data_IF_182495553929
#
_entry.id   IF_182495553929
#
_cell.length_a   1.000
_cell.length_b   1.000
_cell.length_c   1.000
_cell.angle_alpha   90.00
_cell.angle_beta   90.00
_cell.angle_gamma   90.00
#
_symmetry.space_group_name_H-M   'P 1'
#
loop_
_entity.id
_entity.type
_entity.pdbx_description
1 polymer ?
#
# COMPACT_ATOMS: atom_id res chain seq x y z
N UNK A 1 -4.96 15.91 0.83
CA UNK A 1 -4.97 17.32 1.18
C UNK A 1 -4.01 17.53 2.39
N UNK A 2 -4.42 17.48 3.85
CA UNK A 2 -3.71 17.76 4.41
C UNK A 2 -2.01 17.46 5.06
N UNK A 3 -2.31 16.13 4.44
CA UNK A 3 -0.70 15.58 4.83
C UNK A 3 -0.31 15.92 3.47
N UNK A 4 -1.17 16.60 2.09
CA UNK A 4 0.08 16.81 1.09
C UNK A 4 0.09 17.98 1.58
N UNK A 5 -0.13 19.20 1.74
CA UNK A 5 -0.03 20.57 2.47
C UNK A 5 1.29 20.33 3.24
N UNK A 6 1.51 19.30 4.00
CA UNK A 6 2.72 18.95 5.25
C UNK A 6 3.95 18.46 4.63
N UNK A 7 3.64 17.33 3.88
CA UNK A 7 4.43 16.76 3.12
C UNK A 7 5.61 17.72 1.96
N UNK A 8 4.36 17.83 1.43
CA UNK A 8 4.53 19.45 0.35
C UNK A 8 5.48 20.59 0.86
N UNK A 9 4.73 20.86 2.12
CA UNK A 9 5.66 22.10 2.76
C UNK A 9 6.76 21.20 3.14
N UNK A 10 7.17 20.33 3.99
CA UNK A 10 8.02 19.97 4.26
C UNK A 10 9.49 19.63 3.36
N UNK A 11 8.95 19.77 2.09
CA UNK A 11 10.00 19.08 0.72
C UNK A 11 10.31 20.95 0.77
N UNK A 12 9.25 21.71 0.49
CA UNK A 12 10.12 22.77 0.48
C UNK A 12 10.21 23.26 0.90
N UNK A 13 10.62 23.25 2.53
CA UNK A 13 10.91 23.72 3.49
C UNK A 13 12.95 23.53 3.39
N UNK A 14 12.67 22.23 3.04
CA UNK A 14 14.03 21.77 2.34
C UNK A 14 14.55 22.33 1.28
N UNK A 15 14.13 22.31 0.21
CA UNK A 15 14.01 23.08 -0.58
C UNK A 15 14.83 24.74 -0.71
N UNK A 16 14.18 25.78 0.07
CA UNK A 16 14.25 26.71 0.72
C UNK A 16 15.76 27.18 1.01
N UNK A 17 16.09 25.64 2.36
CA UNK A 17 16.99 25.39 3.38
C UNK A 17 18.40 25.00 2.62
N UNK A 18 17.88 24.50 1.33
CA UNK A 18 19.46 23.93 0.41
C UNK A 18 19.73 24.83 -0.53
N UNK A 19 18.95 26.43 -0.97
CA UNK A 19 19.03 27.62 -1.57
C UNK A 19 18.82 27.04 -3.11
N UNK A 20 18.15 26.15 -3.34
CA UNK A 20 17.49 25.75 -4.77
C UNK A 20 16.27 26.65 -5.46
N UNK A 21 16.56 26.63 -6.35
CA UNK A 21 15.49 27.76 -7.16
C UNK A 21 14.09 26.96 -6.94
N UNK A 22 12.52 27.56 -6.70
CA UNK A 22 11.40 27.01 -6.55
C UNK A 22 10.73 27.26 -7.60
N UNK A 23 10.15 26.22 -8.66
CA UNK A 23 9.39 26.09 -9.44
C UNK A 23 8.13 25.74 -8.97
N UNK A 24 7.14 27.21 -8.94
CA UNK A 24 5.78 26.87 -8.18
C UNK A 24 5.06 26.43 -8.95
N UNK A 25 5.52 26.44 -10.54
CA UNK A 25 4.48 25.49 -11.31
C UNK A 25 4.26 24.08 -11.10
N UNK A 26 5.40 23.63 -11.51
CA UNK A 26 6.07 22.40 -10.59
C UNK A 26 4.95 21.29 -10.23
N UNK A 27 5.39 22.64 -8.79
CA UNK A 27 5.15 21.95 -7.65
C UNK A 27 3.31 22.12 -7.29
N UNK A 28 2.50 22.85 -7.73
CA UNK A 28 1.57 23.00 -8.37
C UNK A 28 0.77 21.85 -8.92
N UNK A 29 1.45 21.52 -9.99
CA UNK A 29 1.42 20.10 -10.93
C UNK A 29 1.50 19.00 -9.81
N UNK A 30 2.90 18.40 -9.48
CA UNK A 30 2.97 17.65 -8.36
C UNK A 30 1.70 17.15 -7.16
N UNK A 31 1.06 18.96 -6.42
CA UNK A 31 0.33 18.71 -5.80
C UNK A 31 -0.69 17.92 -6.28
N UNK A 32 -1.50 18.77 -7.19
CA UNK A 32 -2.61 18.13 -7.80
C UNK A 32 -2.58 16.85 -8.60
N UNK A 33 -1.28 16.59 -8.86
CA UNK A 33 -0.90 14.94 -9.58
C UNK A 33 -0.96 14.10 -8.30
N UNK A 34 -0.60 14.23 -7.24
CA UNK A 34 -0.36 13.36 -6.50
C UNK A 34 1.68 12.99 -6.35
N UNK A 35 1.93 13.61 -6.88
CA UNK A 35 3.53 13.36 -7.10
C UNK A 35 4.33 13.81 -5.96
N UNK A 36 3.46 14.47 -5.12
CA UNK A 36 4.13 15.20 -3.74
C UNK A 36 5.17 14.11 -2.96
N UNK A 37 3.81 12.91 -2.88
CA UNK A 37 4.25 11.86 -1.59
C UNK A 37 3.71 10.86 -2.42
N UNK A 38 4.09 9.39 -1.98
CA UNK A 38 3.98 7.71 -2.29
C UNK A 38 2.91 7.82 -1.46
N UNK A 39 2.07 8.16 -0.77
CA UNK A 39 0.70 8.08 -0.41
C UNK A 39 -0.34 8.62 -1.06
N UNK A 40 -0.09 9.29 -1.86
CA UNK A 40 -1.23 10.12 -2.45
C UNK A 40 -1.44 9.79 -4.05
N UNK A 41 -0.49 9.25 -4.61
CA UNK A 41 -0.35 8.00 -5.46
C UNK A 41 -1.73 7.14 -5.40
N UNK A 42 -1.81 6.77 -4.29
CA UNK A 42 -2.79 5.39 -3.63
C UNK A 42 -4.23 6.04 -3.57
N UNK A 43 -4.08 7.79 -3.34
CA UNK A 43 -5.52 8.24 -3.36
C UNK A 43 -6.23 8.14 -4.66
N UNK A 44 -5.19 8.87 -5.78
CA UNK A 44 -5.54 8.86 -6.96
C UNK A 44 -6.17 7.82 -7.47
N UNK A 45 -5.38 6.49 -7.22
CA UNK A 45 -6.04 4.79 -7.45
C UNK A 45 -6.99 4.35 -7.16
N UNK A 46 -7.66 5.07 -5.53
CA UNK A 46 -9.05 4.90 -5.09
C UNK A 46 -10.09 5.48 -5.62
N UNK A 47 -9.64 6.52 -5.99
CA UNK A 47 -10.89 7.57 -6.57
C UNK A 47 -10.76 7.28 -7.96
N UNK A 48 -9.54 6.23 -8.82
CA UNK A 48 -9.96 5.88 -10.04
C UNK A 48 -10.97 4.66 -10.17
N UNK A 49 -10.26 3.49 -9.41
CA UNK A 49 -11.59 2.41 -8.84
C UNK A 49 -12.74 3.02 -8.14
N UNK A 50 -13.37 3.66 -7.71
CA UNK A 50 -14.14 4.08 -7.13
C UNK A 50 -15.41 4.65 -7.97
N UNK A 51 -14.63 5.56 -9.21
CA UNK A 51 -15.53 6.21 -10.34
C UNK A 51 -15.70 4.64 -10.79
N UNK A 52 -14.99 3.95 -11.47
CA UNK A 52 -15.37 2.77 -12.21
C UNK A 52 -16.34 1.61 -11.30
N UNK A 53 -16.64 1.77 -10.45
CA UNK A 53 -16.84 0.67 -9.05
C UNK A 53 -18.53 0.21 -9.78
N UNK A 54 -19.53 1.21 -9.76
CA UNK A 54 -20.92 1.10 -9.98
C UNK A 54 -20.96 -0.04 -11.53
N UNK A 55 -20.30 0.48 -12.54
CA UNK A 55 -20.13 -0.85 -13.68
C UNK A 55 -19.38 -1.94 -13.53
N UNK A 56 -17.93 -1.80 -12.13
CA UNK A 56 -17.53 -3.51 -11.84
C UNK A 56 -18.54 -4.21 -11.48
N UNK A 57 -19.17 -3.57 -10.45
CA UNK A 57 -20.27 -4.63 -9.59
C UNK A 57 -21.49 -4.96 -10.47
N UNK A 58 -21.95 -4.47 -11.53
CA UNK A 58 -22.89 -4.87 -12.87
C UNK A 58 -22.07 -5.89 -13.30
N UNK A 59 -20.62 -5.89 -13.98
CA UNK A 59 -20.05 -6.71 -14.71
C UNK A 59 -20.02 -8.03 -13.83
N UNK A 60 -19.43 -7.89 -12.27
CA UNK A 60 -19.14 -8.85 -11.37
C UNK A 60 -20.91 -10.14 -11.30
N UNK A 61 -21.79 -9.07 -11.21
CA UNK A 61 -22.95 -9.87 -11.02
C UNK A 61 -23.56 -10.34 -12.21
N UNK A 62 -23.24 -10.05 -13.24
CA UNK A 62 -23.62 -10.95 -14.85
C UNK A 62 -22.62 -12.19 -14.93
N UNK A 63 -21.41 -11.74 -14.30
CA UNK A 63 -20.93 -13.56 -14.43
C UNK A 63 -20.40 -13.26 -15.51
N UNK A 64 -20.21 -12.76 -16.96
CA UNK A 64 -20.14 -12.74 -18.38
C UNK A 64 -18.90 -13.08 -18.73
N UNK A 65 -18.33 -13.21 -19.91
CA UNK A 65 -16.79 -13.25 -20.21
C UNK A 65 -15.61 -11.87 -19.77
N UNK A 66 -16.43 -10.71 -20.14
CA UNK A 66 -16.21 -9.38 -19.29
C UNK A 66 -15.33 -10.03 -18.18
N UNK A 67 -16.57 -10.52 -16.77
CA UNK A 67 -16.28 -10.90 -15.78
C UNK A 67 -14.50 -11.37 -15.62
N UNK A 68 -14.61 -12.10 -16.34
CA UNK A 68 -13.57 -13.51 -16.56
C UNK A 68 -11.83 -12.42 -16.92
N UNK A 69 -12.20 -11.71 -18.27
CA UNK A 69 -11.13 -10.94 -18.80
C UNK A 69 -10.84 -9.93 -17.75
N UNK A 70 -11.33 -9.28 -16.97
CA UNK A 70 -10.91 -7.93 -16.29
C UNK A 70 -9.90 -9.13 -14.94
N UNK A 71 -9.78 -10.23 -14.63
CA UNK A 71 -9.18 -10.69 -14.10
C UNK A 71 -7.45 -11.15 -14.66
N UNK A 72 -7.78 -10.74 -15.86
CA UNK A 72 -5.87 -10.33 -16.68
C UNK A 72 -5.80 -9.26 -16.26
N UNK A 73 -6.04 -7.97 -15.63
CA UNK A 73 -5.44 -7.00 -16.12
C UNK A 73 -4.76 -6.54 -14.88
N UNK A 74 -4.24 -7.09 -13.88
CA UNK A 74 -3.08 -7.57 -13.34
C UNK A 74 -2.25 -8.43 -13.09
N UNK A 75 -2.30 -9.66 -14.00
CA UNK A 75 -1.59 -10.56 -14.60
C UNK A 75 -1.08 -9.63 -15.56
N UNK A 76 -1.26 -9.45 -16.95
CA UNK A 76 -1.06 -9.08 -17.87
C UNK A 76 0.33 -7.43 -17.45
N UNK A 77 -0.55 -6.48 -16.38
CA UNK A 77 0.37 -5.80 -15.77
C UNK A 77 1.82 -6.26 -15.45
N UNK A 78 1.69 -6.83 -14.40
CA UNK A 78 2.76 -7.69 -14.12
C UNK A 78 3.55 -8.37 -14.91
N UNK A 79 3.61 -8.88 -16.00
CA UNK A 79 4.15 -9.55 -16.91
C UNK A 79 4.83 -8.31 -17.48
N UNK A 80 4.18 -7.46 -17.63
CA UNK A 80 4.96 -6.21 -18.42
C UNK A 80 5.87 -5.41 -17.49
N UNK A 81 5.61 -5.55 -16.81
CA UNK A 81 6.32 -5.17 -15.51
C UNK A 81 7.83 -5.77 -15.85
N UNK A 82 7.71 -6.94 -15.11
CA UNK A 82 8.53 -7.69 -15.26
C UNK A 82 9.66 -8.13 -16.60
N UNK A 83 9.18 -7.87 -18.14
CA UNK A 83 9.30 -7.94 -19.19
C UNK A 83 10.22 -6.14 -19.15
N UNK A 84 9.86 -5.27 -18.86
CA UNK A 84 10.16 -4.41 -19.01
C UNK A 84 11.65 -3.88 -17.88
N UNK A 85 11.47 -4.46 -17.46
CA UNK A 85 12.82 -4.68 -16.29
C UNK A 85 13.86 -5.64 -17.15
N UNK A 86 13.41 -6.50 -17.14
CA UNK A 86 13.90 -7.49 -17.96
C UNK A 86 14.93 -6.75 -19.24
N UNK A 87 14.20 -6.17 -20.10
CA UNK A 87 14.89 -5.30 -21.55
C UNK A 87 15.29 -3.85 -21.17
N UNK A 88 14.99 -3.17 -20.55
CA UNK A 88 15.23 -2.22 -20.08
C UNK A 88 16.41 -1.64 -18.88
N UNK A 89 16.70 -2.87 -17.93
CA UNK A 89 17.53 -3.26 -16.52
C UNK A 89 16.71 -2.11 -15.59
N UNK A 90 16.12 -1.04 -15.91
CA UNK A 90 15.60 -0.02 -15.05
C UNK A 90 14.01 -0.18 -14.33
N UNK A 91 13.71 -0.63 -13.10
CA UNK A 91 12.37 -0.57 -12.62
C UNK A 91 11.51 0.83 -13.19
N UNK A 92 10.47 0.54 -13.86
CA UNK A 92 9.40 1.76 -14.31
C UNK A 92 9.48 1.83 -13.05
N UNK A 93 8.58 3.45 -13.09
CA UNK A 93 8.21 4.09 -12.11
C UNK A 93 6.40 3.68 -11.59
N UNK A 94 7.10 2.80 -10.55
CA UNK A 94 5.79 1.87 -10.16
C UNK A 94 4.44 2.48 -9.75
N UNK A 95 5.02 4.03 -9.19
CA UNK A 95 4.06 4.71 -8.60
C UNK A 95 3.96 5.99 -8.97
N UNK A 96 4.24 6.16 -10.47
CA UNK A 96 3.40 7.03 -11.35
C UNK A 96 2.51 6.48 -12.47
N UNK A 97 1.83 5.52 -12.34
CA UNK A 97 1.50 4.42 -13.52
C UNK A 97 -0.65 4.50 -12.87
N UNK A 98 -1.24 4.11 -13.79
CA UNK A 98 -2.76 3.78 -13.26
C UNK A 98 -2.69 2.81 -12.52
N UNK A 99 -4.35 2.49 -11.88
CA UNK A 99 -4.68 1.45 -11.12
C UNK A 99 -4.52 -0.13 -11.25
N UNK A 100 -3.76 -0.75 -12.49
CA UNK A 100 -3.82 -2.19 -12.91
C UNK A 100 -3.07 -2.91 -12.09
N UNK A 101 -1.87 -2.22 -11.31
CA UNK A 101 -1.62 -3.07 -10.11
C UNK A 101 -2.11 -3.72 -9.32
N UNK A 102 -3.11 -2.26 -9.27
CA UNK A 102 -4.07 -2.66 -7.46
C UNK A 102 -5.74 -3.17 -7.97
N UNK A 103 -5.62 -3.44 -9.20
CA UNK A 103 -6.78 -3.46 -9.83
C UNK A 103 -7.66 -5.05 -9.37
N UNK A 104 -6.54 -5.96 -9.16
CA UNK A 104 -6.74 -7.17 -9.17
C UNK A 104 -7.23 -7.34 -7.67
N UNK A 105 -6.66 -6.97 -6.25
CA UNK A 105 -7.14 -6.87 -5.20
C UNK A 105 -8.57 -5.64 -5.21
N UNK A 106 -8.40 -4.73 -5.82
CA UNK A 106 -10.15 -4.07 -5.16
C UNK A 106 -11.08 -5.24 -5.94
N UNK A 107 -11.01 -5.76 -7.23
CA UNK A 107 -12.00 -6.57 -8.13
C UNK A 107 -12.04 -7.90 -7.25
N UNK A 108 -11.12 -8.05 -6.64
CA UNK A 108 -11.45 -9.47 -5.67
C UNK A 108 -12.22 -9.28 -4.72
N UNK A 109 -11.89 -7.30 -3.83
CA UNK A 109 -12.60 -7.26 -2.52
C UNK A 109 -14.26 -6.81 -3.39
N UNK A 110 -14.89 -6.51 -4.69
CA UNK A 110 -15.93 -6.70 -4.73
C UNK A 110 -16.55 -8.07 -5.41
N UNK A 111 -15.67 -9.27 -5.86
CA UNK A 111 -16.29 -10.52 -5.84
C UNK A 111 -16.47 -10.80 -4.47
N UNK A 112 -15.67 -10.73 -3.33
CA UNK A 112 -15.82 -10.86 -2.11
C UNK A 112 -17.45 -10.41 -1.60
N UNK A 113 -17.39 -9.02 -1.64
CA UNK A 113 -18.70 -8.41 -1.87
C UNK A 113 -19.67 -8.96 -1.91
N UNK A 114 -20.03 -9.39 -3.54
CA UNK A 114 -21.14 -10.14 -3.70
C UNK A 114 -20.92 -11.43 -3.38
N UNK A 115 -20.63 -11.90 -2.26
CA UNK A 115 -20.85 -13.47 -1.58
C UNK A 115 -19.32 -14.44 -1.98
N UNK A 116 -18.63 -13.71 -2.83
CA UNK A 116 -17.70 -14.89 -2.68
C UNK A 116 -16.88 -15.08 -1.56
N UNK A 117 -16.37 -16.21 -1.05
CA UNK A 117 -15.83 -16.62 -0.04
C UNK A 117 -14.41 -16.95 -0.31
N UNK A 118 -13.36 -16.64 0.00
CA UNK A 118 -11.95 -16.49 -0.04
C UNK A 118 -11.65 -17.49 1.13
N UNK A 119 -11.24 -18.45 1.34
CA UNK A 119 -10.85 -19.35 2.07
C UNK A 119 -9.13 -19.75 1.83
N UNK A 120 -8.71 -19.34 2.72
CA UNK A 120 -7.11 -19.43 2.74
C UNK A 120 -6.79 -20.20 4.01
N UNK A 121 -5.44 -20.81 3.44
CA UNK A 121 -4.92 -20.87 5.09
C UNK A 121 -3.25 -20.49 5.83
N UNK A 122 -2.70 -20.41 6.98
CA UNK A 122 -2.09 -20.37 7.19
C UNK A 122 -0.74 -20.31 6.62
N UNK A 123 -0.69 -21.98 6.21
CA UNK A 123 0.26 -22.96 5.62
C UNK A 123 0.58 -22.15 4.21
N UNK A 124 -0.48 -21.44 3.56
CA UNK A 124 -1.04 -21.33 2.34
C UNK A 124 -0.19 -19.65 2.19
N UNK A 125 -0.27 -19.08 3.38
CA UNK A 125 0.37 -17.55 3.78
C UNK A 125 1.75 -17.67 4.06
N UNK A 126 2.08 -18.68 4.99
CA UNK A 126 3.79 -18.96 4.78
C UNK A 126 4.03 -19.69 3.43
N UNK A 127 3.79 -20.14 3.08
CA UNK A 127 4.51 -20.54 1.58
C UNK A 127 4.32 -19.48 0.73
N UNK A 128 3.61 -19.15 0.32
CA UNK A 128 3.52 -17.48 -0.42
C UNK A 128 4.46 -16.90 0.17
N UNK A 129 4.85 -16.44 1.53
CA UNK A 129 5.80 -15.74 1.99
C UNK A 129 7.26 -16.34 1.96
N UNK A 130 7.47 -17.54 1.91
CA UNK A 130 8.48 -18.52 1.17
C UNK A 130 9.11 -18.00 0.09
N UNK A 131 7.37 -17.88 -1.21
CA UNK A 131 7.66 -17.77 -2.75
C UNK A 131 8.30 -16.81 -2.94
N UNK A 132 7.71 -15.51 -2.06
CA UNK A 132 8.26 -14.03 -2.38
C UNK A 132 9.81 -13.38 -1.69
N UNK A 133 10.09 -14.09 -0.87
CA UNK A 133 11.65 -14.82 -0.99
C UNK A 133 12.30 -14.85 -1.86
N UNK A 134 11.75 -15.96 -2.24
CA UNK A 134 12.49 -16.80 -3.38
C UNK A 134 12.97 -16.15 -4.71
N UNK A 135 11.49 -15.51 -4.67
CA UNK A 135 11.22 -14.92 -5.88
C UNK A 135 12.72 -13.50 -5.48
N UNK A 136 12.64 -12.99 -4.85
CA UNK A 136 13.28 -11.69 -4.28
C UNK A 136 15.05 -11.98 -5.01
N UNK A 137 14.96 -13.11 -4.20
CA UNK A 137 16.70 -13.47 -3.99
C UNK A 137 16.97 -13.81 -5.68
N UNK A 138 16.09 -14.70 -6.88
CA UNK A 138 16.09 -15.26 -8.17
C UNK A 138 16.28 -13.94 -9.22
N UNK A 139 15.67 -12.74 -8.49
CA UNK A 139 15.21 -12.05 -9.61
C UNK A 139 16.21 -10.93 -9.71
N UNK A 140 17.64 -10.96 -7.72
CA UNK A 140 18.74 -10.47 -8.05
C UNK A 140 19.44 -11.15 -8.63
N UNK A 141 19.54 -12.80 -8.72
CA UNK A 141 20.31 -13.05 -8.84
C UNK A 141 20.09 -13.22 -10.69
N UNK A 142 19.36 -12.99 -11.53
CA UNK A 142 18.88 -12.26 -13.28
C UNK A 142 19.60 -11.23 -12.63
N UNK A 143 19.56 -10.33 -12.47
CA UNK A 143 20.39 -8.90 -12.17
C UNK A 143 19.30 -8.03 -12.39
N UNK A 144 17.95 -8.14 -11.95
CA UNK A 144 16.71 -6.66 -12.07
C UNK A 144 17.34 -5.82 -10.91
N UNK A 145 16.30 -4.58 -11.13
CA UNK A 145 17.03 -3.30 -10.25
C UNK A 145 16.67 -3.51 -8.77
N UNK A 146 17.05 -3.06 -7.88
CA UNK A 146 16.77 -3.52 -6.65
C UNK A 146 15.54 -2.58 -6.05
N UNK A 147 15.09 -1.65 -7.03
CA UNK A 147 14.31 -1.15 -6.38
C UNK A 147 12.92 -1.82 -7.41
N UNK A 148 13.16 -2.98 -7.87
CA UNK A 148 12.20 -3.78 -8.05
C UNK A 148 11.72 -4.86 -7.45
N UNK A 149 13.19 -5.61 -7.47
CA UNK A 149 12.77 -6.80 -6.14
C UNK A 149 12.91 -6.52 -5.25
N UNK A 150 12.70 -5.32 -4.43
CA UNK A 150 12.44 -5.04 -3.17
C UNK A 150 10.85 -4.72 -3.10
N UNK A 151 10.31 -4.29 -4.24
CA UNK A 151 8.69 -3.47 -4.07
C UNK A 151 8.20 -4.84 -4.02
N UNK A 152 6.70 -3.90 -3.72
CA UNK A 152 5.67 -4.69 -3.61
C UNK A 152 4.76 -5.40 -4.41
N UNK A 153 4.84 -4.74 -5.35
CA UNK A 153 4.70 -5.33 -6.79
C UNK A 153 5.27 -6.06 -7.95
N UNK A 154 5.36 -7.34 -6.74
CA UNK A 154 5.85 -8.89 -7.56
C UNK A 154 4.95 -9.61 -7.30
N UNK A 155 5.08 -10.95 -7.78
CA UNK A 155 4.09 -12.14 -7.83
C UNK A 155 3.94 -12.76 -6.60
N UNK A 156 5.20 -12.87 -6.15
CA UNK A 156 4.99 -13.50 -4.64
C UNK A 156 4.45 -12.47 -3.92
N UNK A 157 4.22 -11.39 -3.81
CA UNK A 157 4.02 -10.47 -3.13
C UNK A 157 2.70 -10.46 -3.09
N UNK A 158 2.12 -10.31 -3.93
CA UNK A 158 0.90 -10.67 -4.45
C UNK A 158 0.10 -12.04 -3.81
N UNK A 159 0.68 -13.26 -4.17
CA UNK A 159 -0.03 -13.77 -4.06
C UNK A 159 0.38 -14.18 -2.20
N UNK A 160 1.59 -13.86 -1.39
CA UNK A 160 1.50 -13.74 0.06
C UNK A 160 0.02 -12.59 0.48
N UNK A 161 -0.15 -11.27 -0.13
CA UNK A 161 -1.08 -10.63 -0.22
C UNK A 161 -2.69 -11.37 0.10
N UNK A 162 -2.89 -11.82 -1.12
CA UNK A 162 -3.88 -12.67 -0.97
C UNK A 162 -4.48 -13.84 -0.29
N UNK A 163 -3.42 -14.45 0.15
CA UNK A 163 -3.29 -15.87 1.02
C UNK A 163 -3.37 -15.41 2.17
N UNK A 164 -3.08 -14.02 2.91
CA UNK A 164 -3.15 -13.20 4.19
C UNK A 164 -4.50 -13.27 3.89
N UNK A 165 -4.70 -12.59 3.56
CA UNK A 165 -6.20 -11.53 3.59
C UNK A 165 -7.20 -12.70 3.74
N UNK A 166 -7.12 -13.48 2.48
CA UNK A 166 -7.95 -15.13 2.48
C UNK A 166 -7.95 -15.55 3.87
N UNK A 167 -6.77 -15.99 4.41
CA UNK A 167 -6.32 -16.80 5.92
C UNK A 167 -7.15 -15.71 7.19
N UNK A 168 -7.17 -14.63 7.26
CA UNK A 168 -7.74 -13.26 8.16
C UNK A 168 -9.32 -13.34 7.91
N UNK A 169 -10.19 -13.43 6.32
CA UNK A 169 -11.27 -13.58 6.54
C UNK A 169 -11.75 -14.71 7.18
N UNK A 170 -11.21 -16.66 6.88
CA UNK A 170 -11.73 -16.88 7.06
C UNK A 170 -11.78 -17.53 8.91
N UNK A 171 -10.68 -17.14 9.24
CA UNK A 171 -10.16 -16.72 10.85
C UNK A 171 -11.68 -15.85 11.16
N UNK A 172 -11.65 -14.30 10.90
CA UNK A 172 -13.32 -13.73 11.24
C UNK A 172 -14.22 -14.35 10.98
N UNK A 173 -14.53 -15.34 10.21
CA UNK A 173 -16.06 -16.07 10.27
C UNK A 173 -15.47 -17.18 10.99
N UNK A 174 -15.10 -17.85 11.07
CA UNK A 174 -14.85 -18.69 12.10
C UNK A 174 -14.61 -18.74 13.91
N UNK A 175 -14.48 -17.33 14.21
CA UNK A 175 -14.09 -16.73 15.42
C UNK A 175 -15.36 -15.39 15.46
N UNK A 176 -16.38 -15.34 15.97
CA UNK A 176 -17.37 -14.36 15.91
C UNK A 176 -16.66 -13.30 17.35
N UNK A 177 -15.91 -13.61 17.73
CA UNK A 177 -15.53 -12.95 19.02
C UNK A 177 -13.94 -12.16 19.70
N UNK A 178 -13.86 -12.68 18.61
CA UNK A 178 -11.75 -13.02 18.45
C UNK A 178 -11.17 -11.79 18.54
N UNK A 179 -11.07 -11.41 16.82
CA UNK A 179 -10.77 -10.14 16.67
C UNK A 179 -10.15 -9.14 16.92
N UNK A 180 -10.79 -8.80 18.29
CA UNK A 180 -10.63 -7.02 18.64
C UNK A 180 -9.64 -6.00 18.42
N UNK A 181 -8.72 -7.00 18.60
CA UNK A 181 -7.07 -6.16 18.04
C UNK A 181 -6.58 -6.10 16.85
N UNK A 182 -6.91 -6.72 16.31
CA UNK A 182 -6.70 -7.25 14.95
C UNK A 182 -7.90 -6.03 13.70
N UNK A 183 -8.80 -6.20 14.78
CA UNK A 183 -10.25 -5.07 14.02
C UNK A 183 -9.50 -3.70 14.00
N UNK A 184 -8.85 -3.68 15.41
CA UNK A 184 -8.64 -1.95 15.86
C UNK A 184 -7.37 -1.38 15.33
N UNK A 185 -6.63 -1.96 15.20
CA UNK A 185 -5.17 -2.36 14.18
C UNK A 185 -5.87 -2.13 12.91
N UNK A 186 -6.72 -2.64 12.11
CA UNK A 186 -7.35 -2.06 11.02
C UNK A 186 -7.68 -0.96 10.78
N UNK A 187 -8.82 -0.73 11.97
CA UNK A 187 -9.43 0.86 11.88
C UNK A 187 -7.88 2.12 12.45
N UNK A 188 -6.67 1.66 13.07
CA UNK A 188 -5.80 2.68 12.38
C UNK A 188 -4.96 2.63 11.22
N UNK A 189 -5.33 1.74 10.19
CA UNK A 189 -4.66 1.59 9.49
C UNK A 189 -4.11 2.56 8.19
N UNK A 190 -5.41 3.08 7.81
CA UNK A 190 -5.82 4.70 7.18
C UNK A 190 -4.75 5.71 7.90
N UNK A 191 -4.74 5.77 8.89
CA UNK A 191 -3.70 6.55 9.59
C UNK A 191 -2.19 6.31 9.75
N UNK A 192 -2.33 5.66 10.13
CA UNK A 192 -0.57 4.64 10.11
C UNK A 192 -0.54 4.80 8.25
N UNK A 193 -1.02 4.44 7.77
CA UNK A 193 -0.34 5.05 6.02
C UNK A 193 -0.44 6.59 6.30
N UNK A 194 -1.12 6.77 6.78
CA UNK A 194 -0.15 8.68 6.29
C UNK A 194 1.16 9.13 7.11
N UNK A 195 0.98 8.35 8.40
CA UNK A 195 2.24 8.86 9.43
C UNK A 195 3.40 8.21 9.17
N UNK A 196 3.62 7.27 8.87
CA UNK A 196 4.64 6.31 9.10
C UNK A 196 5.72 6.57 8.38
N UNK A 197 5.26 7.49 7.59
CA UNK A 197 6.70 7.84 6.76
C UNK A 197 7.74 9.14 7.63
N UNK A 198 6.44 10.17 8.05
CA UNK A 198 7.04 11.02 8.35
C UNK A 198 8.03 10.34 10.20
N UNK A 199 6.82 9.02 10.66
CA UNK A 199 7.74 8.65 11.80
C UNK A 199 8.79 7.80 11.65
N UNK A 200 9.30 7.21 10.43
CA UNK A 200 10.58 6.29 9.86
C UNK A 200 11.66 7.74 9.36
N UNK A 201 11.24 8.68 9.23
CA UNK A 201 11.68 9.43 9.28
C UNK A 201 12.71 9.91 10.80
N UNK A 202 12.04 10.18 11.78
CA UNK A 202 12.49 10.38 13.13
C UNK A 202 13.02 9.42 13.56
N UNK A 203 12.43 7.79 13.52
CA UNK A 203 13.53 6.79 14.31
C UNK A 203 14.42 6.47 13.58
N UNK A 204 14.72 6.67 12.30
CA UNK A 204 15.59 6.60 11.26
C UNK A 204 16.90 7.36 11.61
N UNK A 205 16.55 8.86 12.64
CA UNK A 205 17.69 9.52 12.89
C UNK A 205 18.21 8.93 14.32
N UNK A 206 17.20 8.21 15.45
CA UNK A 206 17.25 7.65 16.16
C UNK A 206 17.89 6.61 16.38
N UNK A 207 17.87 5.75 15.61
CA UNK A 207 18.28 4.23 15.48
C UNK A 207 19.85 4.24 14.85
N UNK A 208 20.96 4.17 15.34
CA UNK A 208 22.27 3.67 14.80
C UNK A 208 22.44 2.15 15.18
N UNK A 209 22.64 1.49 14.64
CA UNK A 209 22.62 -0.07 14.74
C UNK A 209 23.39 -0.63 13.45
N UNK A 210 24.70 -1.18 13.81
CA UNK A 210 25.77 -1.78 13.02
C UNK A 210 25.14 -3.13 12.26
N UNK A 211 24.13 -4.22 12.90
CA UNK A 211 23.58 -5.33 12.60
C UNK A 211 22.34 -4.77 11.48
N UNK A 212 22.51 -4.80 10.42
CA UNK A 212 21.88 -4.59 9.61
C UNK A 212 20.68 -5.09 9.82
N UNK A 213 20.32 -6.28 10.05
CA UNK A 213 19.14 -6.77 10.26
C UNK A 213 17.99 -6.74 11.65
N UNK A 214 19.49 -6.35 12.23
CA UNK A 214 18.75 -5.59 13.89
C UNK A 214 18.31 -4.29 13.54
N UNK A 215 18.52 -3.19 12.56
CA UNK A 215 18.77 -1.95 12.43
C UNK A 215 17.18 -2.10 11.40
N UNK A 216 16.53 -2.62 10.39
CA UNK A 216 16.11 -2.87 9.36
C UNK A 216 14.51 -3.24 10.46
N UNK A 217 14.94 -4.41 11.18
CA UNK A 217 13.85 -5.25 12.43
C UNK A 217 13.37 -4.02 13.18
N UNK A 218 14.02 -3.45 13.98
CA UNK A 218 13.89 -2.13 14.89
C UNK A 218 13.17 -0.95 14.46
N UNK A 219 13.47 -0.59 13.32
CA UNK A 219 13.00 0.45 12.60
C UNK A 219 12.01 0.22 12.37
N UNK A 220 11.57 -1.18 11.54
CA UNK A 220 10.13 -1.71 11.10
C UNK A 220 9.06 -1.47 12.32
N UNK A 221 10.00 -2.06 13.56
CA UNK A 221 8.59 -2.37 14.42
C UNK A 221 8.60 -1.28 15.60
N UNK A 222 9.59 -0.45 15.65
CA UNK A 222 9.26 1.16 16.30
C UNK A 222 8.47 2.03 15.57
N UNK A 223 9.10 2.49 13.90
CA UNK A 223 7.75 3.13 13.10
C UNK A 223 6.54 2.60 13.21
N UNK A 224 6.38 0.94 13.63
CA UNK A 224 4.67 0.76 13.31
C UNK A 224 4.01 0.75 14.44
N UNK A 225 4.62 0.57 15.94
CA UNK A 225 4.27 1.02 17.04
C UNK A 225 4.08 2.13 17.69
N UNK A 226 4.66 3.06 17.39
CA UNK A 226 4.58 4.70 17.10
C UNK A 226 3.68 5.24 16.38
N UNK A 227 3.47 4.77 15.16
CA UNK A 227 2.32 5.54 14.47
C UNK A 227 1.41 4.85 14.70
N UNK A 228 1.22 3.26 15.16
CA UNK A 228 -0.39 2.63 15.85
C UNK A 228 -1.01 3.46 17.22
N UNK A 229 0.01 4.10 17.68
CA UNK A 229 -0.07 4.67 19.45
C UNK A 229 -0.81 5.79 18.84
N UNK A 230 0.16 6.58 17.73
CA UNK A 230 0.22 8.37 17.69
C UNK A 230 -1.53 8.20 16.91
N UNK A 231 -2.09 7.07 16.33
CA UNK A 231 -3.39 7.25 15.53
C UNK A 231 -4.47 6.83 16.31
N UNK A 232 -4.08 6.05 17.35
CA UNK A 232 -5.28 5.39 18.51
C UNK A 232 -5.70 6.42 19.59
N UNK A 233 -3.99 6.95 20.15
CA UNK A 233 -4.77 8.57 20.51
C UNK A 233 -5.14 9.42 20.08
N UNK A 234 -4.89 9.65 19.40
CA UNK A 234 -5.44 10.61 18.56
C UNK A 234 -7.26 10.36 18.62
N UNK A 235 -7.22 8.90 17.82
CA UNK A 235 -8.92 8.76 17.76
C UNK A 235 -9.70 8.56 18.70
N UNK A 236 -9.06 8.62 20.23
CA UNK A 236 -9.74 8.61 21.58
C UNK A 236 -10.04 9.87 21.97
N UNK A 237 -8.72 10.72 21.77
CA UNK A 237 -8.80 12.10 21.98
C UNK A 237 -10.18 12.55 21.21
N UNK A 238 -9.97 12.62 20.04
CA UNK A 238 -10.79 13.31 18.94
C UNK A 238 -12.15 12.56 19.11
N UNK A 239 -12.42 11.97 19.74
CA UNK A 239 -13.88 10.59 19.57
C UNK A 239 -14.92 11.59 19.59
N UNK A 240 -15.03 12.69 20.02
CA UNK A 240 -16.42 13.79 19.86
C UNK A 240 -16.30 14.32 18.99
N UNK A 241 -14.96 14.89 18.18
CA UNK A 241 -14.99 15.33 17.28
C UNK A 241 -14.38 14.20 15.42
N UNK A 242 -15.54 14.06 15.53
CA UNK A 242 -15.74 12.78 13.86
C UNK A 242 -15.29 13.40 12.88
N UNK A 243 -15.79 14.69 12.71
CA UNK A 243 -15.42 15.51 11.58
C UNK A 243 -14.04 15.78 11.29
N UNK A 244 -13.42 16.40 12.39
CA UNK A 244 -11.82 16.44 12.27
C UNK A 244 -11.20 15.39 11.93
N UNK A 245 -11.24 14.38 12.65
CA UNK A 245 -10.71 12.73 12.48
C UNK A 245 -10.95 12.41 11.07
N UNK A 246 -11.72 12.36 10.30
CA UNK A 246 -12.44 12.29 8.68
C UNK A 246 -11.72 13.02 7.70
N UNK A 247 -11.30 14.23 8.35
CA UNK A 247 -10.58 15.58 7.90
C UNK A 247 -8.73 15.11 7.47
N UNK A 248 -8.45 14.67 8.87
CA UNK A 248 -7.07 14.42 8.98
C UNK A 248 -6.79 12.60 8.19
N UNK A 249 -7.57 12.11 8.12
CA UNK A 249 -7.77 10.81 7.26
C UNK A 249 -7.57 9.51 8.58
N UNK A 250 -8.06 9.82 9.61
CA UNK A 250 -7.59 8.72 10.45
C UNK A 250 -8.73 8.06 10.96
N UNK A 251 -10.06 8.26 10.05
CA UNK A 251 -11.43 7.49 9.96
C UNK A 251 -11.96 7.17 8.78
#
# INVERSE_FOLDING_TARGET
MIWSLLYSGLELLKIVHSGNEIHWLGFVYRFIVGKSATPFYYIVVLVQLTVITPWLVKTVKQNGVISKILWLVTPLYLMYLYAWNYIVGISPRLYETLFPAWFGFYYLGIHVRCGWKLKCNGYAAAGALALSCVEAVGLRAVGFDIGFYTSQITVGSFLYAVTIIGWLLKKNENNRSGCRLLSKIGDCSYGIFYIHMAVLMIVGRIIECENWYAYWALRFVLTSFISYIVVHLAQMTLKNHKKLLRYIGFV
#
